data_IF_179437078024
#
_entry.id   IF_179437078024
#
_cell.length_a   1.000
_cell.length_b   1.000
_cell.length_c   1.000
_cell.angle_alpha   90.00
_cell.angle_beta   90.00
_cell.angle_gamma   90.00
#
_symmetry.space_group_name_H-M   'P 1'
#
loop_
_entity.id
_entity.type
_entity.pdbx_description
1 polymer ?
#
# COMPACT_ATOMS: atom_id res chain seq x y z
N UNK A 1 -9.76 14.93 -12.37
CA UNK A 1 -8.29 14.80 -12.72
C UNK A 1 -7.41 15.57 -11.57
N UNK A 2 -5.75 15.05 -11.20
CA UNK A 2 -5.29 15.39 -10.24
C UNK A 2 -3.99 15.99 -11.15
N UNK A 3 -3.46 17.20 -10.84
CA UNK A 3 -1.84 17.82 -11.31
C UNK A 3 -1.27 17.34 -10.07
N UNK A 4 -0.01 16.99 -10.18
CA UNK A 4 0.97 16.98 -8.83
C UNK A 4 2.29 17.34 -9.51
N UNK A 5 3.44 17.57 -9.01
CA UNK A 5 5.04 17.38 -9.67
C UNK A 5 5.09 16.41 -10.46
N UNK A 6 4.64 15.16 -10.31
CA UNK A 6 4.51 13.95 -10.60
C UNK A 6 4.06 13.90 -12.32
N UNK A 7 2.77 14.11 -12.53
CA UNK A 7 2.02 14.20 -13.64
C UNK A 7 0.48 15.00 -13.67
N UNK A 8 -0.04 14.38 -14.37
CA UNK A 8 -1.19 14.24 -14.66
C UNK A 8 -2.40 13.07 -14.00
N UNK A 9 -3.21 12.84 -13.52
CA UNK A 9 -3.47 11.91 -12.69
C UNK A 9 -5.14 11.55 -13.37
N UNK A 10 -6.01 10.36 -13.61
CA UNK A 10 -7.01 10.19 -13.12
C UNK A 10 -7.62 9.94 -11.75
N UNK A 11 -8.44 9.89 -11.01
CA UNK A 11 -8.88 9.97 -9.81
C UNK A 11 -10.51 9.42 -10.03
N UNK A 12 -10.55 7.75 -9.85
CA UNK A 12 -11.86 7.36 -9.84
C UNK A 12 -12.04 6.81 -8.57
N UNK A 13 -13.51 7.11 -7.39
CA UNK A 13 -13.89 6.76 -6.20
C UNK A 13 -14.05 5.33 -6.46
N UNK A 14 -13.25 4.41 -6.02
CA UNK A 14 -13.37 2.73 -5.66
C UNK A 14 -12.58 2.21 -4.37
N UNK A 15 -13.11 0.99 -4.05
CA UNK A 15 -12.79 0.63 -3.17
C UNK A 15 -11.51 -0.88 -2.84
N UNK A 16 -10.98 -0.96 -1.99
CA UNK A 16 -10.08 -1.92 -1.72
C UNK A 16 -11.06 -3.55 -1.84
N UNK A 17 -12.09 -3.63 -1.28
CA UNK A 17 -12.77 -4.66 -1.58
C UNK A 17 -12.95 -5.42 -2.82
N UNK A 18 -12.80 -4.51 -3.98
CA UNK A 18 -13.00 -5.15 -5.56
C UNK A 18 -11.78 -5.54 -5.91
N UNK A 19 -11.18 -5.93 -4.97
CA UNK A 19 -9.83 -6.62 -5.48
C UNK A 19 -9.26 -7.90 -5.07
N UNK A 20 -8.80 -8.77 -5.29
CA UNK A 20 -8.89 -10.50 -4.92
C UNK A 20 -7.33 -10.02 -3.64
N UNK A 21 -6.31 -9.67 -4.05
CA UNK A 21 -5.58 -9.11 -2.85
C UNK A 21 -4.75 -8.02 -2.71
N UNK A 22 -4.35 -7.55 -1.92
CA UNK A 22 -4.07 -6.02 -1.50
C UNK A 22 -2.54 -6.38 -1.40
N UNK A 23 -2.35 -4.60 -1.49
CA UNK A 23 -0.75 -5.00 -1.64
C UNK A 23 0.02 -3.64 -1.04
N UNK A 24 0.04 -3.55 0.80
CA UNK A 24 -0.07 -2.82 1.73
C UNK A 24 1.24 -1.46 1.49
N UNK A 25 1.23 -0.29 1.05
CA UNK A 25 2.11 0.30 1.87
C UNK A 25 2.04 0.85 2.67
N UNK A 26 2.59 0.30 3.79
CA UNK A 26 1.81 0.51 5.64
C UNK A 26 2.80 1.77 5.73
N UNK A 27 3.66 2.12 5.83
CA UNK A 27 4.19 3.34 5.98
C UNK A 27 3.36 4.85 5.40
N UNK A 28 3.57 4.70 4.36
CA UNK A 28 2.39 5.72 3.88
C UNK A 28 1.17 6.05 4.43
N UNK A 29 0.20 4.29 4.58
CA UNK A 29 -0.64 4.31 4.66
C UNK A 29 -0.91 4.56 6.97
N UNK A 30 -0.57 3.97 7.38
CA UNK A 30 -0.36 3.89 8.63
C UNK A 30 -0.26 5.57 9.04
N UNK A 31 0.91 6.39 8.28
CA UNK A 31 0.96 8.14 8.61
C UNK A 31 -0.44 8.38 8.39
N UNK A 32 -1.52 8.63 7.82
CA UNK A 32 -2.22 8.86 7.40
C UNK A 32 -3.65 8.81 8.10
N UNK A 33 -2.81 7.76 9.82
CA UNK A 33 -4.17 7.40 10.78
C UNK A 33 -3.83 7.98 11.95
N UNK A 34 -4.94 8.47 12.50
CA UNK A 34 -4.52 8.99 13.94
C UNK A 34 -4.17 7.91 15.31
N UNK A 35 -4.38 6.80 14.47
CA UNK A 35 -3.81 5.40 14.77
C UNK A 35 -3.36 4.28 14.11
N UNK A 36 -2.01 4.35 13.88
CA UNK A 36 -1.57 3.46 12.85
C UNK A 36 -1.34 2.24 13.09
N UNK A 37 -1.61 1.82 14.37
CA UNK A 37 -1.94 0.42 14.47
C UNK A 37 -2.69 -0.23 14.39
N UNK A 38 -4.01 0.54 14.26
CA UNK A 38 -5.53 0.21 13.67
C UNK A 38 -5.34 -0.05 12.24
N UNK A 39 -4.46 -0.38 11.61
CA UNK A 39 -4.86 -0.38 9.95
C UNK A 39 -4.31 -2.14 10.00
N UNK A 40 -3.80 -2.70 11.47
CA UNK A 40 -3.25 -3.92 11.21
C UNK A 40 -4.77 -4.53 12.02
N UNK A 41 -4.62 -4.10 12.89
CA UNK A 41 -6.16 -4.68 13.48
C UNK A 41 -7.33 -5.13 12.99
N UNK A 42 -7.35 -3.86 12.50
CA UNK A 42 -8.58 -3.46 11.36
C UNK A 42 -8.43 -4.89 10.23
N UNK A 43 -7.18 -5.24 9.32
CA UNK A 43 -7.49 -5.92 8.37
C UNK A 43 -7.26 -7.34 8.99
N UNK A 44 -6.89 -7.52 10.17
CA UNK A 44 -7.47 -8.98 10.66
C UNK A 44 -8.49 -9.20 10.62
N UNK A 45 -9.15 -8.38 11.58
CA UNK A 45 -10.62 -8.44 11.96
C UNK A 45 -11.10 -8.34 10.09
N UNK A 46 -11.13 -7.32 9.33
CA UNK A 46 -11.73 -7.88 7.56
C UNK A 46 -11.82 -8.87 7.23
N UNK A 47 -10.40 -9.61 7.73
CA UNK A 47 -10.34 -11.13 7.15
C UNK A 47 -9.88 -10.43 5.49
N UNK A 48 -9.25 -9.61 4.67
CA UNK A 48 -8.49 -9.10 3.97
C UNK A 48 -7.37 -10.22 3.74
N UNK A 49 -7.38 -10.41 2.28
CA UNK A 49 -5.93 -10.78 1.51
C UNK A 49 -5.31 -10.11 1.56
N UNK A 50 -4.10 -9.90 1.99
CA UNK A 50 -3.40 -8.14 2.13
C UNK A 50 -2.02 -8.94 2.39
N UNK A 51 -0.93 -8.43 1.37
CA UNK A 51 0.27 -8.38 2.00
C UNK A 51 0.96 -6.90 2.03
N UNK A 52 1.37 -6.64 3.47
CA UNK A 52 1.89 -5.54 4.51
C UNK A 52 3.42 -5.17 3.89
N UNK A 53 3.71 -4.86 3.04
CA UNK A 53 4.47 -4.10 2.66
C UNK A 53 5.45 -2.84 3.67
N UNK A 54 6.78 -2.95 4.08
CA UNK A 54 6.88 -2.29 5.12
C UNK A 54 8.28 -1.92 5.01
N UNK A 55 8.64 -0.53 5.02
CA UNK A 55 9.68 -0.07 4.69
C UNK A 55 10.99 -0.35 5.34
N UNK A 56 11.77 -0.82 5.20
CA UNK A 56 12.91 -1.50 5.84
C UNK A 56 14.88 -0.76 4.92
N UNK A 57 13.94 0.12 4.42
CA UNK A 57 15.35 0.34 3.27
C UNK A 57 16.10 1.76 3.78
N UNK A 58 15.74 2.77 4.71
CA UNK A 58 16.30 3.39 5.35
C UNK A 58 16.72 3.38 6.93
N UNK A 59 18.21 3.01 6.97
CA UNK A 59 18.28 3.17 8.65
C UNK A 59 17.29 3.76 9.62
N UNK A 60 16.84 5.36 9.41
CA UNK A 60 15.83 5.60 10.29
C UNK A 60 14.55 5.40 10.09
N UNK A 61 14.03 4.25 9.60
CA UNK A 61 12.77 3.61 9.60
C UNK A 61 13.01 2.58 10.48
N UNK A 62 13.92 1.74 10.92
CA UNK A 62 14.05 0.41 11.14
C UNK A 62 13.43 0.21 12.81
N UNK A 63 13.25 1.19 13.70
CA UNK A 63 13.14 1.30 14.89
C UNK A 63 11.35 1.30 14.53
N UNK A 64 10.36 1.49 14.01
CA UNK A 64 9.18 2.16 13.36
C UNK A 64 8.80 0.21 12.74
N UNK A 65 9.78 0.42 11.96
CA UNK A 65 10.02 -1.44 10.53
C UNK A 65 9.60 -2.48 11.77
N UNK A 66 10.46 -2.52 12.90
CA UNK A 66 10.28 -3.42 13.89
C UNK A 66 9.04 -3.80 14.45
N UNK A 67 8.69 -2.52 14.65
CA UNK A 67 6.96 -2.11 15.66
C UNK A 67 6.12 -2.40 14.50
N UNK A 68 5.84 -2.18 13.58
CA UNK A 68 5.50 -2.75 12.43
C UNK A 68 5.15 -4.30 12.27
N UNK A 69 6.13 -4.68 12.25
CA UNK A 69 6.56 -6.68 11.90
C UNK A 69 6.44 -7.00 13.17
N UNK A 70 6.28 -6.78 14.42
CA UNK A 70 5.51 -6.95 15.93
C UNK A 70 4.13 -7.46 15.73
N UNK A 71 3.60 -6.13 14.95
CA UNK A 71 1.93 -5.98 15.27
C UNK A 71 1.72 -6.74 13.79
N UNK A 72 2.31 -7.03 12.71
CA UNK A 72 1.91 -7.98 11.53
C UNK A 72 1.97 -9.63 12.89
N UNK A 73 3.26 -10.13 12.94
CA UNK A 73 3.27 -11.42 14.51
C UNK A 73 2.01 -11.58 14.96
N UNK A 74 1.83 -10.69 15.74
CA UNK A 74 0.81 -10.28 16.79
C UNK A 74 -0.67 -10.51 15.98
N UNK A 75 -0.64 -10.11 15.03
CA UNK A 75 -2.11 -10.69 14.31
C UNK A 75 -2.11 -11.25 13.18
N UNK A 76 -1.14 -12.00 13.23
CA UNK A 76 -1.18 -13.00 11.85
C UNK A 76 -0.96 -12.46 10.32
N UNK A 77 -0.20 -11.47 10.06
CA UNK A 77 -0.88 -10.75 8.83
C UNK A 77 1.08 -10.84 7.78
N UNK A 78 0.35 -11.26 6.38
CA UNK A 78 1.20 -11.71 5.51
C UNK A 78 2.41 -10.29 5.44
N UNK A 79 3.42 -10.04 6.28
CA UNK A 79 4.41 -8.81 5.92
C UNK A 79 5.54 -8.89 5.42
N UNK A 80 5.78 -8.09 4.49
CA UNK A 80 6.71 -8.20 3.91
C UNK A 80 7.78 -6.95 4.23
N UNK A 81 9.22 -7.18 4.17
CA UNK A 81 10.07 -5.64 4.35
C UNK A 81 10.52 -5.59 2.84
N UNK A 82 10.89 -4.12 2.75
CA UNK A 82 11.22 -3.92 1.08
C UNK A 82 12.93 -2.99 1.96
N UNK A 83 14.13 -4.11 1.79
CA UNK A 83 15.13 -3.23 2.16
C UNK A 83 15.98 -2.81 1.07
N UNK A 84 15.76 -3.16 -0.09
CA UNK A 84 16.09 -2.64 -1.04
C UNK A 84 16.13 -1.36 -1.96
N UNK A 85 14.61 -0.66 -1.70
CA UNK A 85 13.46 0.35 -2.44
C UNK A 85 12.58 0.75 -1.82
N UNK A 86 12.10 1.89 -1.55
CA UNK A 86 10.78 2.16 -0.60
C UNK A 86 9.68 1.37 -1.64
N UNK A 87 8.88 1.31 -0.25
CA UNK A 87 8.11 0.72 0.12
C UNK A 87 6.57 0.30 -1.34
N UNK A 88 6.06 1.64 -1.53
CA UNK A 88 5.69 1.35 -2.25
C UNK A 88 5.79 0.69 -4.09
N UNK A 89 7.37 1.00 -4.28
CA UNK A 89 7.63 0.40 -5.27
C UNK A 89 8.33 -1.45 -5.41
N UNK A 90 8.04 -1.48 -3.96
CA UNK A 90 8.58 -2.91 -3.95
C UNK A 90 6.86 -3.41 -3.75
N UNK A 91 5.89 -3.18 -3.41
CA UNK A 91 4.41 -3.11 -3.29
C UNK A 91 4.02 -3.35 -5.11
N UNK A 92 4.45 -2.33 -6.02
CA UNK A 92 3.84 -2.30 -7.04
C UNK A 92 4.80 -3.67 -7.62
N UNK A 93 6.10 -3.96 -7.41
CA UNK A 93 6.59 -5.39 -7.80
C UNK A 93 6.04 -6.45 -7.53
N UNK A 94 5.33 -6.66 -5.90
CA UNK A 94 5.23 -7.97 -5.55
C UNK A 94 4.30 -7.94 -6.21
N UNK A 95 2.92 -7.03 -6.60
CA UNK A 95 1.82 -6.92 -7.11
C UNK A 95 1.69 -7.56 -8.42
N UNK A 96 2.88 -7.14 -9.24
CA UNK A 96 2.59 -7.68 -10.91
C UNK A 96 3.51 -8.82 -10.87
N UNK A 97 3.99 -9.17 -9.95
CA UNK A 97 4.79 -10.62 -9.93
C UNK A 97 3.93 -11.47 -9.38
N UNK A 98 3.11 -11.50 -8.86
CA UNK A 98 2.16 -12.48 -8.06
C UNK A 98 0.41 -12.77 -8.24
N UNK A 99 -0.09 -11.65 -8.53
CA UNK A 99 -1.29 -11.18 -9.20
C UNK A 99 -1.52 -10.47 -10.14
N UNK A 100 -1.06 -9.01 -10.51
CA UNK A 100 -1.46 -8.34 -11.70
C UNK A 100 -2.72 -7.99 -12.04
N UNK A 101 -3.90 -8.18 -12.56
CA UNK A 101 -4.74 -8.10 -13.38
C UNK A 101 -5.58 -8.46 -11.96
N UNK A 102 -6.58 -7.56 -11.35
CA UNK A 102 -7.77 -8.15 -10.40
C UNK A 102 -7.09 -8.04 -8.92
N UNK A 103 -6.06 -7.25 -8.46
CA UNK A 103 -5.28 -7.01 -7.73
C UNK A 103 -4.73 -5.60 -7.73
N UNK A 104 -4.59 -5.13 -6.30
CA UNK A 104 -4.13 -3.66 -6.07
C UNK A 104 -2.52 -3.19 -5.33
N UNK A 105 -1.92 -2.53 -5.46
CA UNK A 105 -1.37 -1.82 -4.62
C UNK A 105 -2.17 -0.55 -3.87
N UNK A 106 -1.83 -0.39 -2.37
CA UNK A 106 -2.50 0.45 -1.55
C UNK A 106 -1.54 1.48 -0.97
N UNK A 107 -1.80 2.55 -1.20
CA UNK A 107 -0.50 3.88 -1.12
C UNK A 107 -1.04 5.23 -0.89
N UNK A 108 -0.64 5.92 -0.47
CA UNK A 108 -0.56 7.04 -0.91
C UNK A 108 0.24 7.86 -1.19
N UNK A 109 1.55 7.25 -2.33
CA UNK A 109 2.33 7.95 -3.12
C UNK A 109 1.79 7.84 -4.79
N UNK A 110 1.60 8.60 -5.10
CA UNK A 110 1.79 8.79 -6.69
C UNK A 110 2.86 7.90 -7.26
N UNK A 111 3.84 7.56 -7.14
CA UNK A 111 5.14 6.99 -7.72
C UNK A 111 4.15 5.21 -8.02
N UNK A 112 4.10 4.53 -7.48
CA UNK A 112 3.16 3.30 -7.37
C UNK A 112 2.16 3.24 -8.92
N UNK A 113 1.97 4.51 -8.74
CA UNK A 113 1.00 4.47 -10.38
C UNK A 113 2.28 4.64 -11.50
N UNK A 114 3.01 5.56 -11.35
CA UNK A 114 3.72 5.00 -12.23
C UNK A 114 4.82 4.40 -12.97
N UNK A 115 4.54 3.34 -12.23
CA UNK A 115 5.31 1.62 -12.24
C UNK A 115 4.65 0.52 -12.55
N UNK A 116 3.09 0.55 -12.30
CA UNK A 116 2.30 0.02 -12.45
C UNK A 116 1.99 -0.10 -13.79
N UNK A 117 1.58 -1.60 -14.29
CA UNK A 117 0.98 -1.75 -15.49
C UNK A 117 -0.12 -2.71 -15.88
N UNK A 118 -0.36 -3.30 -14.82
CA UNK A 118 -1.35 -4.28 -14.91
C UNK A 118 -2.24 -4.26 -13.41
N UNK A 119 -1.46 -4.17 -12.30
CA UNK A 119 -2.22 -4.15 -10.74
C UNK A 119 -2.56 -2.68 -10.60
N UNK A 120 -4.12 -2.61 -10.39
CA UNK A 120 -4.68 -1.19 -9.83
C UNK A 120 -3.96 -0.46 -8.90
N UNK A 121 -4.12 0.82 -8.79
CA UNK A 121 -3.23 1.80 -7.31
C UNK A 121 -4.59 2.58 -6.91
N UNK A 122 -4.47 1.36 -5.70
CA UNK A 122 -5.44 2.77 -5.28
C UNK A 122 -5.04 3.57 -3.91
N UNK A 123 -5.11 5.05 -4.45
CA UNK A 123 -4.79 6.29 -3.57
C UNK A 123 -5.34 6.40 -2.14
N UNK A 124 -5.12 6.17 -0.89
CA UNK A 124 -5.95 6.73 0.39
C UNK A 124 -5.80 8.22 0.51
N UNK A 125 -6.99 8.81 0.24
CA UNK A 125 -7.11 10.51 0.60
C UNK A 125 -8.28 11.01 0.89
N UNK A 126 -8.26 11.12 1.94
CA UNK A 126 -9.28 12.51 2.78
C UNK A 126 -10.79 11.31 3.05
N UNK A 127 -9.74 10.16 4.14
CA UNK A 127 -10.37 8.82 4.28
C UNK A 127 -11.03 7.81 3.55
N UNK A 128 -11.04 8.13 2.24
CA UNK A 128 -11.69 7.33 0.86
C UNK A 128 -10.29 6.88 -0.13
N UNK A 129 -10.81 5.83 -0.90
CA UNK A 129 -9.92 5.05 -1.54
C UNK A 129 -10.11 5.40 -3.01
N UNK A 130 -9.17 5.80 -3.77
CA UNK A 130 -9.13 6.71 -5.56
C UNK A 130 -8.32 5.39 -6.06
N UNK A 131 -8.87 4.88 -6.96
CA UNK A 131 -8.58 4.20 -8.14
C UNK A 131 -7.66 5.51 -9.05
N UNK A 132 -6.48 4.98 -9.12
CA UNK A 132 -5.62 6.27 -10.21
C UNK A 132 -5.45 5.93 -11.40
N UNK A 133 -5.16 5.91 -12.41
CA UNK A 133 -4.59 5.54 -12.97
C UNK A 133 -3.71 7.47 -13.87
N UNK A 134 -2.65 7.07 -14.80
CA UNK A 134 -2.25 8.29 -15.44
C UNK A 134 -2.79 8.67 -16.89
N UNK A 135 -2.56 9.76 -17.22
CA UNK A 135 -3.36 10.13 -18.20
C UNK A 135 -2.73 10.02 -19.47
#
# INVERSE_FOLDING_TARGET
MRRTRKGVFNLKPDSPLNYRRLYVDVFSVAASLSQPEELFKSAAEAGLDAVFVIDAWHESHMPLARRYLELCRRYMLDCRLSEQKPAEAYAVELCEAECGEGCAVVTRDYDAVLRAERCAVLILRGGRFWRVSQV
#
